data_IF_100653874069
#
_entry.id   IF_100653874069
#
_cell.length_a   1.000
_cell.length_b   1.000
_cell.length_c   1.000
_cell.angle_alpha   90.00
_cell.angle_beta   90.00
_cell.angle_gamma   90.00
#
_symmetry.space_group_name_H-M   'P 1'
#
loop_
_entity.id
_entity.type
_entity.pdbx_description
1 polymer ?
#
# COMPACT_ATOMS: atom_id res chain seq x y z
N UNK A 1 49.35 17.99 27.47
CA UNK A 1 49.65 17.39 25.76
C UNK A 1 47.92 17.46 25.55
N UNK A 2 47.49 18.76 25.50
CA UNK A 2 45.80 18.92 25.30
C UNK A 2 45.57 20.26 24.42
N UNK A 3 46.98 20.90 24.42
CA UNK A 3 47.34 22.50 23.93
C UNK A 3 47.34 22.59 22.47
N UNK A 4 47.43 21.48 21.76
CA UNK A 4 47.64 21.40 20.40
C UNK A 4 46.57 21.42 19.33
N UNK A 5 45.28 20.62 20.19
CA UNK A 5 43.99 20.68 19.48
C UNK A 5 43.32 22.11 19.44
N UNK A 6 43.50 22.75 20.16
CA UNK A 6 42.65 24.08 20.50
C UNK A 6 43.36 25.08 19.64
N UNK A 7 44.31 25.08 19.27
CA UNK A 7 45.09 26.19 18.47
C UNK A 7 44.45 26.19 17.07
N UNK A 8 43.75 27.79 16.49
CA UNK A 8 43.30 27.91 15.60
C UNK A 8 44.09 27.63 14.07
N UNK A 9 45.19 27.40 13.74
CA UNK A 9 46.17 27.10 13.13
C UNK A 9 45.81 25.17 12.81
N UNK A 10 45.80 24.70 13.64
CA UNK A 10 45.74 23.27 13.88
C UNK A 10 44.32 23.15 12.99
N UNK A 11 42.98 23.97 13.67
CA UNK A 11 41.76 23.72 13.40
C UNK A 11 41.72 24.16 11.99
N UNK A 12 42.03 25.10 11.60
CA UNK A 12 42.07 25.72 9.95
C UNK A 12 42.78 24.26 9.12
N UNK A 13 43.76 24.00 9.24
CA UNK A 13 44.50 23.17 8.45
C UNK A 13 43.67 21.94 8.62
N UNK A 14 43.28 21.31 9.82
CA UNK A 14 42.30 20.22 9.65
C UNK A 14 41.16 20.60 8.69
N UNK A 15 40.59 21.41 8.88
CA UNK A 15 39.14 22.11 8.39
C UNK A 15 39.43 21.82 6.89
N UNK A 16 40.69 22.67 6.25
CA UNK A 16 40.97 22.53 5.03
C UNK A 16 41.63 21.59 4.24
N UNK A 17 41.71 20.23 4.91
CA UNK A 17 42.28 18.78 4.66
C UNK A 17 41.41 18.07 4.34
N UNK A 18 40.60 18.19 5.18
CA UNK A 18 38.67 18.19 4.84
C UNK A 18 38.17 18.34 3.36
N UNK A 19 38.06 19.91 3.94
CA UNK A 19 37.41 20.52 2.49
C UNK A 19 37.84 19.81 1.23
N UNK A 20 39.35 20.24 1.00
CA UNK A 20 39.94 19.87 -0.07
C UNK A 20 40.56 18.60 -0.56
N UNK A 21 40.96 18.06 0.77
CA UNK A 21 41.57 16.33 -0.17
C UNK A 21 40.54 15.19 0.09
N UNK A 22 39.30 15.25 1.18
CA UNK A 22 38.33 14.38 0.97
C UNK A 22 37.19 15.03 -0.50
N UNK A 23 37.14 14.08 -1.06
CA UNK A 23 36.11 14.24 -2.34
C UNK A 23 34.38 14.14 -1.33
N UNK A 24 34.04 15.15 -0.98
CA UNK A 24 33.09 15.76 -0.12
C UNK A 24 31.49 15.28 -0.39
N UNK A 25 31.43 14.50 -1.44
CA UNK A 25 30.25 14.70 -2.26
C UNK A 25 29.45 13.14 -2.03
N UNK A 26 30.00 11.81 -1.46
CA UNK A 26 29.33 11.00 -0.82
C UNK A 26 29.37 11.21 0.93
N UNK A 27 28.21 11.75 0.97
CA UNK A 27 28.46 11.50 2.88
C UNK A 27 27.65 10.12 3.25
N UNK A 28 28.58 9.24 4.33
CA UNK A 28 27.93 7.84 4.70
C UNK A 28 26.73 7.97 5.51
N UNK A 29 25.67 7.39 5.01
CA UNK A 29 24.49 7.45 6.00
C UNK A 29 24.64 7.10 7.02
N UNK A 30 24.43 8.04 8.18
CA UNK A 30 24.12 7.82 9.32
C UNK A 30 23.54 6.75 9.47
N UNK A 31 23.32 5.97 10.91
CA UNK A 31 23.35 5.02 11.24
C UNK A 31 21.67 5.36 11.80
N UNK A 32 21.34 6.50 12.40
CA UNK A 32 20.01 7.12 12.64
C UNK A 32 18.81 6.86 11.74
N UNK A 33 19.97 7.22 9.87
CA UNK A 33 18.89 6.96 8.66
C UNK A 33 18.18 5.69 8.74
N UNK A 34 19.53 4.96 8.91
CA UNK A 34 19.25 3.08 8.99
C UNK A 34 18.59 2.81 10.02
N UNK A 35 18.38 3.22 11.61
CA UNK A 35 17.31 3.13 12.54
C UNK A 35 16.00 3.67 12.58
N UNK A 36 15.67 4.50 11.14
CA UNK A 36 14.33 5.39 11.07
C UNK A 36 13.74 3.99 10.14
N UNK A 37 14.81 3.69 9.17
CA UNK A 37 14.55 2.42 8.15
C UNK A 37 14.24 1.38 9.23
N UNK A 38 14.62 0.77 9.73
CA UNK A 38 14.35 -0.54 10.51
C UNK A 38 13.11 -0.17 11.50
N UNK A 39 13.05 0.74 12.06
CA UNK A 39 11.91 1.41 12.69
C UNK A 39 10.37 1.24 11.41
N UNK A 40 10.95 1.41 10.26
CA UNK A 40 9.68 1.31 8.93
C UNK A 40 9.52 0.09 8.87
N UNK A 41 10.67 -0.61 8.92
CA UNK A 41 10.92 -2.16 8.46
C UNK A 41 9.73 -3.18 9.93
N UNK A 42 9.80 -2.71 10.90
CA UNK A 42 8.79 -3.30 12.15
C UNK A 42 7.25 -2.67 12.03
N UNK A 43 7.45 -1.92 11.73
CA UNK A 43 5.66 -1.75 11.54
C UNK A 43 5.39 -2.53 9.70
N UNK A 44 6.24 -2.97 9.75
CA UNK A 44 5.79 -4.10 8.22
C UNK A 44 4.71 -5.40 8.36
N UNK A 45 5.03 -6.10 9.62
CA UNK A 45 4.22 -7.32 9.87
C UNK A 45 3.11 -7.30 9.84
N UNK A 46 2.33 -6.45 10.74
CA UNK A 46 0.54 -6.27 10.72
C UNK A 46 0.02 -6.52 9.59
N UNK A 47 0.53 -5.56 8.55
CA UNK A 47 0.33 -5.29 6.62
C UNK A 47 0.30 -6.70 6.11
N UNK A 48 1.39 -6.88 6.50
CA UNK A 48 1.76 -8.76 5.69
C UNK A 48 0.91 -9.60 6.31
N UNK A 49 0.69 -9.77 7.51
CA UNK A 49 -0.18 -10.69 8.32
C UNK A 49 -1.82 -10.47 7.29
N UNK A 50 -2.37 -9.08 7.36
CA UNK A 50 -3.51 -8.62 7.10
C UNK A 50 -3.64 -8.74 5.38
N UNK A 51 -2.64 -8.73 4.92
CA UNK A 51 -2.94 -9.52 3.01
C UNK A 51 -2.63 -10.58 2.71
N UNK A 52 -1.88 -11.66 3.74
CA UNK A 52 -2.11 -13.21 3.71
C UNK A 52 -3.31 -13.91 4.31
N UNK A 53 -4.13 -13.26 5.01
CA UNK A 53 -5.48 -13.74 5.27
C UNK A 53 -6.25 -13.25 4.98
N UNK A 54 -6.05 -12.06 3.86
CA UNK A 54 -7.70 -11.57 2.94
C UNK A 54 -6.93 -11.78 1.79
N UNK A 55 -5.73 -11.67 0.78
CA UNK A 55 -6.02 -12.09 -0.19
C UNK A 55 -6.32 -13.40 -0.83
N UNK A 56 -6.44 -14.15 0.17
CA UNK A 56 -6.77 -15.99 -0.23
C UNK A 56 -7.77 -15.63 0.14
N UNK A 57 -8.90 -15.52 1.15
CA UNK A 57 -10.19 -15.26 1.03
C UNK A 57 -11.05 -14.24 0.39
N UNK A 58 -10.33 -13.08 -0.30
CA UNK A 58 -11.25 -12.25 -0.95
C UNK A 58 -11.95 -13.12 -2.26
N UNK A 59 -13.22 -13.01 -2.38
CA UNK A 59 -13.90 -13.07 -3.59
C UNK A 59 -14.01 -11.81 -4.92
N UNK A 60 -14.18 -10.80 -4.68
CA UNK A 60 -13.71 -9.96 -5.27
C UNK A 60 -12.51 -9.48 -6.14
N UNK A 61 -12.30 -9.46 -7.53
CA UNK A 61 -11.35 -9.15 -8.27
C UNK A 61 -10.57 -8.02 -8.18
N UNK A 62 -11.25 -7.00 -7.95
CA UNK A 62 -11.25 -5.11 -7.85
C UNK A 62 -11.24 -5.20 -6.23
N UNK A 63 -10.61 -5.13 -5.39
CA UNK A 63 -10.60 -4.04 -3.91
C UNK A 63 -10.35 -3.13 -4.14
N UNK A 64 -11.32 -1.95 -3.83
CA UNK A 64 -11.64 -0.44 -4.02
C UNK A 64 -10.58 -0.16 -2.38
N UNK A 65 -9.97 0.83 -2.70
CA UNK A 65 -8.89 1.29 -1.24
C UNK A 65 -9.24 1.62 -0.21
N UNK A 66 -10.85 2.01 -0.51
CA UNK A 66 -11.84 2.36 0.70
C UNK A 66 -12.20 0.81 1.37
N UNK A 67 -12.26 0.17 1.09
CA UNK A 67 -12.58 -1.32 1.26
C UNK A 67 -11.53 -1.78 2.07
N UNK A 68 -10.66 -2.26 1.50
CA UNK A 68 -9.31 -1.96 1.77
C UNK A 68 -8.91 -1.82 3.28
N UNK A 69 -9.11 -0.33 3.33
CA UNK A 69 -8.26 0.15 4.63
C UNK A 69 -9.62 -0.10 5.81
N UNK A 70 -10.99 -0.16 5.25
CA UNK A 70 -12.33 -0.34 6.25
C UNK A 70 -12.01 -1.77 7.08
N UNK A 71 -11.63 -2.74 6.09
CA UNK A 71 -11.40 -4.11 5.96
C UNK A 71 -10.05 -4.30 7.15
N UNK A 72 -9.07 -3.73 7.02
CA UNK A 72 -7.57 -3.26 7.57
C UNK A 72 -8.33 -3.17 8.86
N UNK A 73 -8.73 -2.15 9.62
CA UNK A 73 -9.33 -1.14 10.08
C UNK A 73 -9.92 -2.68 11.89
N UNK A 74 -11.04 -3.14 10.54
CA UNK A 74 -11.40 -4.10 11.53
C UNK A 74 -10.87 -5.68 11.78
N UNK A 75 -10.03 -6.10 10.99
CA UNK A 75 -9.23 -6.88 11.05
C UNK A 75 -8.12 -6.61 12.22
N UNK A 76 -7.45 -5.60 12.49
CA UNK A 76 -6.31 -5.16 12.99
C UNK A 76 -7.32 -5.05 14.31
N UNK A 77 -8.48 -4.25 14.64
CA UNK A 77 -8.77 -4.30 16.14
C UNK A 77 -9.10 -5.59 16.23
N UNK A 78 -9.24 -6.52 15.77
CA UNK A 78 -9.54 -8.19 16.26
C UNK A 78 -8.14 -8.79 16.56
N UNK A 79 -7.04 -8.78 15.75
CA UNK A 79 -5.77 -9.22 16.15
C UNK A 79 -4.99 -7.92 17.10
N UNK A 80 -4.98 -7.18 17.19
CA UNK A 80 -3.80 -6.46 17.71
C UNK A 80 -4.87 -5.17 18.22
N UNK A 81 -5.92 -5.56 19.42
CA UNK A 81 -6.55 -4.60 20.59
C UNK A 81 -6.13 -3.31 21.08
N UNK A 82 -5.11 -3.91 21.29
CA UNK A 82 -4.28 -2.45 22.01
C UNK A 82 -3.33 -1.76 20.93
N UNK A 83 -3.36 -2.13 19.96
CA UNK A 83 -2.44 -1.06 18.67
C UNK A 83 -2.79 -0.08 18.45
N UNK A 84 -2.56 0.79 17.92
CA UNK A 84 -2.81 1.88 16.93
C UNK A 84 -3.01 1.35 15.37
N UNK A 85 -4.42 2.05 15.12
CA UNK A 85 -4.40 1.66 13.70
C UNK A 85 -3.76 2.69 12.90
N UNK A 86 -2.82 2.67 11.78
CA UNK A 86 -2.45 3.69 10.97
C UNK A 86 -3.06 3.99 10.24
N UNK A 87 -2.97 5.66 9.85
CA UNK A 87 -3.70 5.97 8.90
C UNK A 87 -4.03 5.18 6.76
N UNK A 88 -5.16 5.81 6.18
CA UNK A 88 -5.24 5.13 5.06
C UNK A 88 -4.25 5.21 4.23
N UNK A 89 -3.30 6.93 4.40
CA UNK A 89 -2.13 6.74 3.40
C UNK A 89 -1.04 5.91 3.63
N UNK A 90 -0.76 5.89 4.82
CA UNK A 90 -0.05 5.07 5.41
C UNK A 90 -0.44 3.44 4.97
N UNK A 91 -1.02 2.65 5.15
CA UNK A 91 -1.71 1.74 4.62
C UNK A 91 -1.71 1.60 3.33
N UNK A 92 -1.65 2.25 2.56
CA UNK A 92 -1.94 1.97 0.90
C UNK A 92 -0.33 2.05 0.57
N UNK A 93 0.27 3.28 1.05
CA UNK A 93 2.09 2.96 0.54
C UNK A 93 2.34 1.81 1.20
N UNK A 94 2.56 1.19 2.17
CA UNK A 94 2.79 -0.30 2.64
C UNK A 94 2.35 -1.44 2.07
N UNK A 95 0.81 -1.22 1.69
CA UNK A 95 0.59 -2.01 0.50
C UNK A 95 1.06 -1.96 -0.81
N UNK A 96 1.58 -0.66 -1.23
CA UNK A 96 1.97 -1.12 -2.46
C UNK A 96 3.45 -0.91 -2.30
N UNK A 97 4.40 -1.29 -1.35
CA UNK A 97 5.78 -1.41 -1.13
C UNK A 97 5.70 -3.21 -1.30
N UNK A 98 4.73 -3.85 -1.00
CA UNK A 98 4.48 -5.14 -0.46
C UNK A 98 3.98 -6.35 -1.56
N UNK A 99 2.92 -5.72 -2.65
CA UNK A 99 2.02 -6.37 -3.02
C UNK A 99 2.69 -7.20 -4.19
N UNK A 100 3.68 -6.79 -4.72
CA UNK A 100 4.53 -7.57 -5.67
C UNK A 100 5.09 -8.90 -5.37
N UNK A 101 4.66 -9.06 -3.71
CA UNK A 101 5.46 -10.58 -3.03
C UNK A 101 3.87 -11.58 -3.41
N UNK A 102 2.89 -10.48 -3.81
CA UNK A 102 2.17 -11.36 -3.46
C UNK A 102 1.77 -12.14 -5.16
N UNK A 103 1.61 -13.02 -5.60
CA UNK A 103 1.37 -13.83 -6.82
C UNK A 103 -0.11 -13.60 -7.66
N UNK A 104 -0.67 -13.14 -8.25
CA UNK A 104 -1.88 -13.29 -8.63
C UNK A 104 -2.72 -11.61 -8.38
N UNK A 105 -1.97 -10.56 -7.84
CA UNK A 105 -2.35 -9.43 -7.71
C UNK A 105 -1.35 -8.21 -7.62
N UNK A 106 -1.93 -7.52 -7.99
CA UNK A 106 -1.47 -5.39 -8.59
C UNK A 106 -2.35 -4.66 -7.76
N UNK A 107 -1.79 -3.58 -7.81
CA UNK A 107 -2.31 -2.33 -7.94
C UNK A 107 -2.41 -1.22 -8.96
N UNK A 108 -3.83 -0.30 -9.09
CA UNK A 108 -4.14 0.44 -9.94
C UNK A 108 -3.68 1.65 -9.59
N UNK A 109 -2.89 2.88 -9.66
CA UNK A 109 -3.32 4.19 -9.55
C UNK A 109 -4.17 4.65 -10.11
N UNK A 110 -4.81 4.12 -11.48
CA UNK A 110 -5.52 4.90 -12.17
C UNK A 110 -7.28 4.00 -12.05
N UNK A 111 -8.26 4.65 -12.10
CA UNK A 111 -9.38 4.18 -11.86
C UNK A 111 -9.54 2.38 -12.91
N UNK A 112 -9.64 2.00 -12.28
CA UNK A 112 -9.99 0.39 -13.43
C UNK A 112 -12.27 0.40 -13.05
N UNK A 113 -11.97 -0.29 -14.07
CA UNK A 113 -13.88 -0.91 -14.61
C UNK A 113 -13.65 -1.69 -13.46
N UNK A 114 -15.26 -1.76 -12.82
CA UNK A 114 -15.60 -2.66 -12.36
C UNK A 114 -16.39 -4.07 -12.92
N UNK A 115 -15.70 -5.77 -12.81
CA UNK A 115 -16.80 -6.66 -13.44
C UNK A 115 -18.29 -6.45 -13.25
N UNK A 116 -18.99 -6.64 -13.84
CA UNK A 116 -20.61 -6.86 -13.24
C UNK A 116 -20.63 -7.52 -12.30
N UNK A 117 -19.92 -8.75 -12.62
CA UNK A 117 -20.06 -9.99 -11.66
C UNK A 117 -19.85 -9.31 -10.12
N UNK A 118 -19.34 -8.69 -9.98
CA UNK A 118 -18.53 -8.19 -8.72
C UNK A 118 -19.82 -7.91 -8.16
N UNK A 119 -20.93 -6.94 -8.95
CA UNK A 119 -22.17 -6.56 -8.25
C UNK A 119 -23.02 -7.71 -7.72
N UNK A 120 -22.72 -8.77 -8.22
CA UNK A 120 -23.96 -9.85 -7.95
C UNK A 120 -23.11 -10.81 -7.21
N UNK A 121 -21.87 -10.86 -7.20
CA UNK A 121 -21.45 -11.82 -5.90
C UNK A 121 -20.83 -11.12 -4.24
N UNK A 122 -21.66 -11.75 -3.39
CA UNK A 122 -21.39 -11.23 -2.20
C UNK A 122 -20.13 -11.35 -1.58
N UNK A 123 -19.47 -10.28 -0.69
CA UNK A 123 -18.01 -10.23 -0.14
C UNK A 123 -17.76 -10.89 1.28
N UNK A 124 -17.96 -12.57 1.33
CA UNK A 124 -17.72 -13.01 2.77
C UNK A 124 -16.84 -12.40 3.86
N UNK A 125 -15.60 -11.53 3.41
CA UNK A 125 -14.99 -10.88 4.18
C UNK A 125 -15.73 -9.58 5.49
N UNK A 126 -17.09 -9.39 4.21
CA UNK A 126 -17.54 -8.15 4.98
C UNK A 126 -18.03 -8.74 6.09
N UNK A 127 -18.85 -9.72 6.56
CA UNK A 127 -19.52 -10.81 7.33
C UNK A 127 -18.42 -11.19 8.37
N UNK A 128 -17.55 -11.88 7.43
CA UNK A 128 -16.62 -12.38 8.58
C UNK A 128 -15.81 -11.11 9.44
N UNK A 129 -15.58 -10.01 9.18
CA UNK A 129 -14.84 -8.91 9.81
C UNK A 129 -15.66 -8.37 10.42
N UNK A 130 -16.92 -7.86 10.01
CA UNK A 130 -18.51 -7.21 10.25
C UNK A 130 -17.84 -5.85 10.13
N UNK A 131 -17.84 -5.61 8.74
CA UNK A 131 -17.09 -4.28 7.89
C UNK A 131 -18.88 -3.43 7.58
N UNK A 132 -19.37 -3.05 9.15
CA UNK A 132 -20.53 -2.88 8.82
C UNK A 132 -21.01 -1.20 7.45
N UNK A 133 -19.52 -0.28 7.49
CA UNK A 133 -20.05 0.40 6.37
C UNK A 133 -19.98 -0.32 4.82
N UNK A 134 -19.68 -1.09 4.80
CA UNK A 134 -20.13 -1.85 3.75
C UNK A 134 -21.53 -2.88 3.59
N UNK A 135 -22.25 -3.07 4.60
CA UNK A 135 -23.16 -3.21 4.55
C UNK A 135 -24.61 -2.03 4.29
N UNK A 136 -25.72 -3.24 3.51
CA UNK A 136 -26.61 -2.30 2.52
C UNK A 136 -27.36 -1.74 4.40
N UNK A 137 -27.71 -0.29 4.41
CA UNK A 137 -28.43 0.06 5.72
C UNK A 137 -29.80 -0.36 5.64
N UNK A 138 -30.13 -1.21 6.51
CA UNK A 138 -31.30 -1.34 7.31
C UNK A 138 -31.73 -2.94 6.24
N UNK A 139 -30.90 -3.44 5.69
CA UNK A 139 -31.41 -4.73 5.43
C UNK A 139 -31.77 -5.84 6.22
N UNK A 140 -32.80 -6.17 5.95
CA UNK A 140 -33.77 -6.96 7.24
C UNK A 140 -34.49 -8.43 6.61
N UNK A 141 -33.10 -8.60 5.49
CA UNK A 141 -33.91 -10.02 4.76
C UNK A 141 -33.21 -11.34 5.20
N UNK A 142 -33.50 -12.02 5.18
CA UNK A 142 -33.67 -13.81 6.28
C UNK A 142 -32.29 -14.18 5.56
N UNK A 143 -31.12 -14.02 4.52
CA UNK A 143 -30.24 -13.87 4.23
C UNK A 143 -29.17 -13.12 4.30
N UNK A 144 -27.99 -12.92 5.34
CA UNK A 144 -27.46 -12.12 5.32
C UNK A 144 -26.06 -11.64 4.36
N UNK A 145 -25.69 -12.75 3.12
CA UNK A 145 -24.62 -12.41 2.29
C UNK A 145 -25.45 -11.58 1.32
N UNK A 146 -26.66 -11.27 1.10
CA UNK A 146 -27.10 -10.16 0.28
C UNK A 146 -26.69 -8.51 0.95
N UNK A 147 -26.69 -8.77 1.71
CA UNK A 147 -26.38 -6.99 2.51
C UNK A 147 -24.81 -6.96 1.81
N UNK A 148 -24.24 -8.06 1.53
CA UNK A 148 -22.65 -8.16 1.23
C UNK A 148 -22.34 -7.85 0.25
N UNK A 149 -23.33 -6.96 -0.83
CA UNK A 149 -22.91 -7.09 -2.05
C UNK A 149 -22.30 -5.60 -2.43
N UNK A 150 -21.63 -5.41 -3.42
CA UNK A 150 -20.53 -3.88 -3.98
C UNK A 150 -21.47 -3.15 -4.50
N UNK A 151 -21.69 -1.86 -3.97
CA UNK A 151 -22.51 -0.80 -4.00
C UNK A 151 -22.08 0.29 -4.59
N UNK A 152 -20.65 0.66 -4.81
CA UNK A 152 -19.82 1.28 -4.95
C UNK A 152 -19.85 1.83 -6.40
N UNK A 153 -19.22 2.79 -7.36
CA UNK A 153 -18.88 3.13 -8.40
C UNK A 153 -18.43 2.32 -9.28
N UNK A 154 -18.36 2.20 -10.77
CA UNK A 154 -18.37 1.05 -11.79
C UNK A 154 -16.91 1.50 -11.93
N UNK A 155 -16.19 2.46 -11.80
CA UNK A 155 -14.46 2.59 -11.77
C UNK A 155 -14.10 2.78 -10.32
N UNK A 156 -13.25 2.13 -9.59
CA UNK A 156 -13.02 2.09 -8.80
C UNK A 156 -11.16 2.11 -8.73
N UNK A 157 -10.69 2.89 -7.75
CA UNK A 157 -9.19 2.48 -7.52
C UNK A 157 -8.74 1.20 -6.49
N UNK A 158 -7.51 0.55 -6.29
CA UNK A 158 -7.43 -0.26 -5.64
C UNK A 158 -6.61 -1.55 -5.70
N UNK A 159 -6.90 -2.78 -5.39
CA UNK A 159 -5.83 -3.92 -5.44
C UNK A 159 -6.89 -4.42 -6.49
N UNK A 160 -5.43 -5.43 -8.08
CA UNK A 160 -7.20 -5.84 -8.60
C UNK A 160 -6.01 -7.49 -8.85
N UNK A 161 -7.00 -8.61 -9.30
CA UNK A 161 -6.40 -9.29 -9.04
C UNK A 161 -5.86 -9.75 -10.70
N UNK A 162 -4.38 -9.84 -10.93
CA UNK A 162 -3.93 -10.27 -12.48
C UNK A 162 -5.02 -11.34 -13.33
N UNK A 163 -5.22 -10.65 -14.28
CA UNK A 163 -6.25 -11.84 -14.90
C UNK A 163 -7.51 -11.28 -15.14
N UNK A 164 -7.60 -9.74 -14.37
CA UNK A 164 -9.02 -9.49 -15.14
C UNK A 164 -8.72 -8.33 -15.54
N UNK A 165 -7.29 -7.92 -15.83
CA UNK A 165 -6.61 -6.16 -15.95
C UNK A 165 -6.49 -6.21 -17.61
N UNK A 166 -6.76 -7.42 -18.53
CA UNK A 166 -5.95 -7.71 -19.68
C UNK A 166 -7.30 -7.35 -20.86
N UNK A 167 -8.31 -6.86 -20.64
CA UNK A 167 -9.51 -7.06 -21.63
C UNK A 167 -9.80 -5.60 -22.27
N UNK A 168 -9.20 -4.69 -21.49
CA UNK A 168 -10.26 -3.34 -22.13
C UNK A 168 -9.09 -2.19 -22.71
N UNK A 169 -7.83 -2.08 -22.34
CA UNK A 169 -6.61 -0.67 -23.24
C UNK A 169 -5.82 -1.24 -24.09
N UNK A 170 -6.59 -1.89 -25.29
CA UNK A 170 -5.36 -2.26 -26.23
C UNK A 170 -5.95 -1.68 -27.31
N UNK A 171 -6.84 -0.66 -27.55
CA UNK A 171 -7.35 -0.19 -29.22
C UNK A 171 -6.70 1.46 -29.16
N UNK A 172 -5.80 1.84 -30.03
CA UNK A 172 -5.37 2.64 -30.74
C UNK A 172 -4.15 3.45 -30.30
N UNK A 173 -2.89 2.85 -31.23
CA UNK A 173 -2.21 3.47 -31.83
C UNK A 173 -2.04 3.00 -33.49
N UNK A 174 -2.71 2.89 -33.94
CA UNK A 174 -2.78 2.50 -35.40
C UNK A 174 -2.01 3.55 -35.90
N UNK A 175 -1.30 2.41 -37.06
CA UNK A 175 0.56 4.09 -37.61
C UNK A 175 -0.54 4.47 -39.03
N UNK A 176 -0.41 5.58 -38.99
CA UNK A 176 -0.21 6.93 -40.59
C UNK A 176 0.14 7.33 -40.03
N UNK A 177 1.80 7.08 -40.77
CA UNK A 177 2.62 8.32 -41.69
C UNK A 177 3.12 7.62 -43.10
N UNK A 178 2.27 7.52 -43.92
CA UNK A 178 2.82 7.79 -45.26
C UNK A 178 3.60 9.12 -45.51
N UNK A 179 4.61 8.58 -45.94
CA UNK A 179 5.22 9.69 -47.06
C UNK A 179 4.35 9.90 -48.43
N UNK A 180 4.39 11.20 -48.41
CA UNK A 180 4.60 11.86 -49.85
C UNK A 180 4.30 13.40 -49.79
#
# INVERSE_FOLDING_TARGET
KGDYLNRPEVLEYVLYHVLAETDYYELDEPDACLALLDDFRLTNDPVRQFLDDILIRATWDVLPWQFVFDLYRHWFMRNNPSGRCQSRKSLINDVKGIISDYEGWDYSDNPVSVPDEMYDTPEGLIGMYSVFEWEEPGYRGSNPNRSHLYRGSKRTRGLVRMGVATSEDATTTDSTNKEE
#
